data_IF_442715979636
#
_entry.id   IF_442715979636
#
_cell.length_a   1.000
_cell.length_b   1.000
_cell.length_c   1.000
_cell.angle_alpha   90.00
_cell.angle_beta   90.00
_cell.angle_gamma   90.00
#
_symmetry.space_group_name_H-M   'P 1'
#
loop_
_entity.id
_entity.type
_entity.pdbx_description
1 polymer ?
#
# COMPACT_ATOMS: atom_id res chain seq x y z
N UNK A 1 17.62 -36.81 -9.49
CA UNK A 1 16.76 -37.77 -8.99
C UNK A 1 15.69 -37.39 -8.51
N UNK A 2 14.21 -37.99 -8.91
CA UNK A 2 13.16 -37.78 -8.21
C UNK A 2 12.68 -37.92 -6.50
N UNK A 3 12.06 -36.56 -6.22
CA UNK A 3 11.72 -36.58 -4.56
C UNK A 3 9.58 -36.02 -4.88
N UNK A 4 9.55 -36.97 -4.05
CA UNK A 4 7.66 -36.76 -3.50
C UNK A 4 7.82 -35.72 -2.17
N UNK A 5 7.22 -34.88 -2.49
CA UNK A 5 6.89 -33.42 -1.26
C UNK A 5 5.23 -34.07 -0.97
N UNK A 6 5.44 -34.40 0.16
CA UNK A 6 4.18 -34.20 1.63
C UNK A 6 4.30 -33.11 1.87
N UNK A 7 2.79 -32.61 2.05
CA UNK A 7 2.37 -31.40 2.73
C UNK A 7 1.96 -31.40 4.11
N UNK A 8 2.43 -31.39 4.92
CA UNK A 8 1.80 -32.02 6.42
C UNK A 8 1.40 -30.38 7.40
N UNK A 9 0.68 -30.40 8.28
CA UNK A 9 0.92 -29.68 9.58
C UNK A 9 1.87 -30.37 10.20
N UNK A 10 3.11 -29.23 10.62
CA UNK A 10 4.06 -29.39 11.59
C UNK A 10 4.16 -29.80 13.03
N UNK A 11 2.37 -29.64 13.00
CA UNK A 11 2.46 -29.78 14.63
C UNK A 11 1.09 -30.79 15.18
N UNK A 12 0.46 -30.90 14.35
CA UNK A 12 -0.11 -32.37 14.18
C UNK A 12 -0.88 -32.95 13.58
N UNK A 13 -0.93 -34.44 13.48
CA UNK A 13 -0.78 -35.39 13.00
C UNK A 13 -2.38 -35.68 11.94
N UNK A 14 -2.59 -34.08 11.40
CA UNK A 14 -3.70 -34.34 10.18
C UNK A 14 -3.77 -35.63 9.16
N UNK A 15 -4.62 -36.49 9.20
CA UNK A 15 -4.54 -37.28 8.24
C UNK A 15 -4.47 -37.02 6.57
N UNK A 16 -4.96 -36.14 6.40
CA UNK A 16 -5.34 -35.60 5.38
C UNK A 16 -3.75 -34.84 4.61
N UNK A 17 -2.96 -35.24 3.61
CA UNK A 17 -2.13 -33.90 2.72
C UNK A 17 -2.41 -32.93 2.70
N UNK A 18 -2.14 -31.66 2.08
CA UNK A 18 -2.69 -30.75 1.94
C UNK A 18 -2.40 -30.31 0.50
N UNK A 19 -3.32 -30.13 -0.41
CA UNK A 19 -3.32 -30.09 -1.63
C UNK A 19 -1.95 -28.22 -1.98
N UNK A 20 -2.18 -27.94 -1.01
CA UNK A 20 -1.35 -26.07 -1.07
C UNK A 20 -0.82 -25.77 0.18
N UNK A 21 0.31 -24.92 0.43
CA UNK A 21 0.92 -24.81 0.90
C UNK A 21 0.07 -24.37 1.85
N UNK A 22 -0.77 -22.69 0.83
CA UNK A 22 -1.52 -22.06 1.21
C UNK A 22 -2.81 -22.95 2.33
N UNK A 23 -3.24 -24.08 2.44
CA UNK A 23 -4.10 -24.40 3.12
C UNK A 23 -3.20 -25.05 4.73
N UNK A 24 -2.02 -25.54 4.41
CA UNK A 24 -1.19 -25.74 5.67
C UNK A 24 -0.76 -24.54 6.40
N UNK A 25 -0.47 -23.05 5.78
CA UNK A 25 -0.54 -22.21 6.61
C UNK A 25 -1.75 -21.70 7.22
N UNK A 26 -3.18 -21.64 7.20
CA UNK A 26 -4.96 -21.71 7.49
C UNK A 26 -5.04 -22.50 8.27
N UNK A 27 -4.46 -23.74 8.11
CA UNK A 27 -4.46 -24.78 9.39
C UNK A 27 -3.54 -24.31 10.56
N UNK A 28 -2.53 -24.02 10.48
CA UNK A 28 -1.78 -23.94 11.54
C UNK A 28 -2.16 -22.88 12.06
N UNK A 29 -3.06 -21.66 11.57
CA UNK A 29 -3.54 -20.63 12.50
C UNK A 29 -4.74 -21.34 12.73
N UNK A 30 -5.65 -21.87 12.38
CA UNK A 30 -7.05 -22.02 12.96
C UNK A 30 -6.89 -23.30 14.32
N UNK A 31 -5.74 -24.40 14.06
CA UNK A 31 -5.72 -25.21 15.26
C UNK A 31 -4.67 -25.12 16.18
N UNK A 32 -3.51 -23.73 15.86
CA UNK A 32 -2.41 -24.00 16.22
C UNK A 32 -1.88 -22.43 16.73
N UNK A 33 -2.94 -21.47 16.28
CA UNK A 33 -2.51 -20.10 16.69
C UNK A 33 -1.23 -19.69 16.52
N UNK A 34 -0.35 -20.04 15.52
CA UNK A 34 1.03 -19.50 14.82
C UNK A 34 0.57 -19.14 13.66
N UNK A 35 0.99 -17.59 12.95
CA UNK A 35 0.85 -17.45 12.04
C UNK A 35 2.65 -17.50 11.30
N UNK A 36 2.36 -18.34 10.57
CA UNK A 36 3.37 -18.62 9.29
C UNK A 36 3.74 -17.81 8.78
N UNK A 37 4.89 -17.35 7.57
CA UNK A 37 5.60 -16.75 6.54
C UNK A 37 4.75 -17.60 5.19
N UNK A 38 4.27 -17.03 4.84
CA UNK A 38 3.72 -18.12 3.48
C UNK A 38 4.67 -18.13 2.37
N UNK A 39 5.24 -19.62 1.59
CA UNK A 39 6.09 -19.51 0.80
C UNK A 39 5.58 -18.25 -0.23
N UNK A 40 6.72 -17.57 -1.05
CA UNK A 40 6.82 -16.79 -2.24
C UNK A 40 6.22 -17.70 -2.97
N UNK A 41 5.83 -17.13 -4.45
CA UNK A 41 5.65 -17.56 -5.62
C UNK A 41 6.57 -17.79 -6.23
N UNK A 42 7.31 -17.01 -6.36
CA UNK A 42 8.73 -16.89 -7.00
C UNK A 42 9.76 -18.53 -6.16
N UNK A 43 9.64 -18.65 -4.79
CA UNK A 43 10.50 -19.70 -4.86
C UNK A 43 10.06 -21.18 -5.53
N UNK A 44 10.49 -21.40 -6.55
CA UNK A 44 10.26 -22.93 -7.31
C UNK A 44 10.58 -24.09 -6.40
N UNK A 45 10.15 -24.84 -6.79
CA UNK A 45 10.64 -26.08 -6.04
C UNK A 45 12.49 -26.56 -6.42
N UNK A 46 12.68 -27.35 -6.22
CA UNK A 46 14.56 -27.94 -7.13
C UNK A 46 13.62 -28.93 -8.14
N UNK A 47 14.81 -28.45 -9.29
CA UNK A 47 14.20 -29.37 -10.07
C UNK A 47 14.21 -31.15 -10.38
N UNK A 48 13.33 -31.66 -9.94
CA UNK A 48 12.79 -32.77 -9.72
C UNK A 48 12.43 -32.86 -8.55
N UNK A 49 11.55 -32.08 -8.27
CA UNK A 49 10.63 -32.58 -7.07
C UNK A 49 9.03 -32.35 -7.49
N UNK A 50 8.41 -33.79 -7.05
CA UNK A 50 7.01 -33.55 -7.67
C UNK A 50 5.73 -33.53 -6.16
N UNK A 51 5.12 -32.91 -6.35
CA UNK A 51 3.85 -33.21 -5.43
C UNK A 51 3.60 -34.83 -5.06
N UNK A 52 3.24 -35.00 -4.13
CA UNK A 52 2.75 -36.46 -3.35
C UNK A 52 1.74 -36.44 -3.82
N UNK A 53 1.56 -37.22 -4.97
CA UNK A 53 0.08 -37.82 -5.55
C UNK A 53 0.27 -39.45 -5.80
N UNK A 54 -1.25 -39.98 -6.18
CA UNK A 54 -1.27 -41.09 -7.03
C UNK A 54 -0.36 -41.50 -8.34
N UNK A 55 -0.63 -40.23 -9.05
CA UNK A 55 0.09 -40.47 -10.43
C UNK A 55 1.70 -40.62 -10.61
N UNK A 56 2.27 -39.16 -9.10
CA UNK A 56 3.51 -39.32 -9.20
C UNK A 56 3.94 -40.51 -8.34
N UNK A 57 3.39 -41.56 -7.84
CA UNK A 57 3.61 -42.19 -6.74
C UNK A 57 4.04 -43.81 -7.95
N UNK A 58 2.81 -43.89 -8.95
CA UNK A 58 2.84 -44.66 -9.94
C UNK A 58 3.58 -44.23 -10.75
N UNK A 59 4.12 -43.12 -11.39
CA UNK A 59 5.25 -42.84 -12.01
C UNK A 59 7.01 -42.77 -11.07
N UNK A 60 7.20 -42.64 -10.04
CA UNK A 60 8.23 -42.74 -9.11
C UNK A 60 8.35 -43.76 -7.82
N UNK A 61 8.09 -45.04 -8.38
CA UNK A 61 7.65 -45.59 -7.33
C UNK A 61 8.50 -46.09 -6.12
N UNK A 62 10.22 -45.53 -6.53
CA UNK A 62 11.31 -45.53 -5.45
C UNK A 62 11.85 -44.37 -4.85
N UNK A 63 10.70 -43.30 -5.27
CA UNK A 63 11.21 -41.74 -5.54
C UNK A 63 10.86 -41.66 -3.89
N UNK A 64 11.95 -40.99 -2.81
CA UNK A 64 11.68 -40.47 -1.30
C UNK A 64 11.05 -40.11 -1.00
N UNK A 65 9.92 -39.90 -0.47
CA UNK A 65 9.51 -39.55 0.23
C UNK A 65 9.75 -38.17 1.35
N UNK A 66 9.64 -36.85 0.82
CA UNK A 66 10.12 -36.05 2.31
C UNK A 66 8.36 -35.03 2.14
N UNK A 67 8.94 -34.21 3.80
CA UNK A 67 7.97 -33.24 3.79
C UNK A 67 8.29 -31.83 3.56
N UNK A 68 7.06 -31.26 2.83
CA UNK A 68 7.94 -29.90 2.48
C UNK A 68 7.19 -28.83 3.23
N UNK A 69 8.48 -27.83 3.59
CA UNK A 69 8.13 -26.67 4.28
C UNK A 69 6.79 -25.74 3.99
N UNK A 70 5.89 -25.13 4.39
CA UNK A 70 5.07 -24.58 4.05
C UNK A 70 5.03 -22.90 3.38
N UNK A 71 6.53 -22.58 4.23
CA UNK A 71 7.19 -21.26 4.62
C UNK A 71 8.12 -20.85 3.43
N UNK A 72 8.88 -22.24 3.05
CA UNK A 72 9.91 -21.91 2.14
C UNK A 72 10.25 -23.47 1.06
N UNK A 73 11.32 -23.69 0.37
CA UNK A 73 11.06 -24.86 -1.08
C UNK A 73 12.38 -25.89 0.05
N UNK A 74 12.73 -25.69 1.04
CA UNK A 74 13.15 -26.79 2.30
C UNK A 74 12.14 -27.76 2.55
N UNK A 75 12.60 -28.76 2.32
CA UNK A 75 12.14 -30.04 2.62
C UNK A 75 12.91 -31.29 3.59
N UNK A 76 11.87 -31.81 4.80
CA UNK A 76 12.71 -32.88 5.66
C UNK A 76 12.11 -34.06 5.82
N UNK A 77 12.65 -35.12 6.38
CA UNK A 77 12.71 -36.34 6.10
C UNK A 77 11.44 -36.97 7.41
N UNK A 78 11.58 -35.80 8.54
CA UNK A 78 10.88 -36.06 9.32
C UNK A 78 10.11 -34.93 9.88
N UNK A 79 9.15 -34.99 10.60
CA UNK A 79 8.25 -34.10 11.03
C UNK A 79 8.85 -33.03 12.54
N UNK A 80 9.91 -33.78 12.80
CA UNK A 80 10.46 -32.73 14.50
C UNK A 80 11.16 -32.03 13.35
N UNK A 81 12.26 -32.46 12.75
CA UNK A 81 12.96 -31.76 11.94
C UNK A 81 12.17 -30.65 11.10
N UNK A 82 11.10 -30.64 10.77
CA UNK A 82 10.22 -29.52 9.63
C UNK A 82 9.92 -28.80 10.39
N UNK A 83 9.35 -29.43 11.74
CA UNK A 83 8.51 -28.82 12.93
C UNK A 83 9.84 -27.34 13.40
N UNK A 84 10.82 -27.85 13.71
CA UNK A 84 11.72 -27.49 14.41
C UNK A 84 12.13 -26.24 13.31
N UNK A 85 12.54 -26.24 12.06
CA UNK A 85 12.83 -25.31 11.22
C UNK A 85 11.81 -24.67 11.07
N UNK A 86 10.69 -24.73 10.83
CA UNK A 86 9.44 -24.03 11.38
C UNK A 86 8.95 -22.79 11.84
N UNK A 87 9.49 -23.61 13.14
CA UNK A 87 9.11 -22.59 15.01
C UNK A 87 10.59 -21.58 14.60
N UNK A 88 11.86 -21.88 14.05
CA UNK A 88 13.00 -20.83 14.13
C UNK A 88 13.25 -19.92 12.97
N UNK A 89 12.28 -20.23 11.63
CA UNK A 89 12.35 -19.02 10.49
C UNK A 89 11.70 -18.63 9.99
N UNK A 90 10.16 -19.10 10.31
CA UNK A 90 8.60 -19.52 9.75
C UNK A 90 7.57 -18.21 10.64
N UNK A 91 7.94 -18.69 12.25
CA UNK A 91 6.60 -17.49 12.93
C UNK A 91 7.25 -16.50 12.46
N UNK A 92 6.04 -15.41 12.44
CA UNK A 92 5.96 -14.47 11.89
C UNK A 92 6.44 -13.61 13.58
N UNK A 93 5.88 -13.98 13.90
CA UNK A 93 5.08 -13.22 15.29
C UNK A 93 5.98 -13.74 16.76
N UNK A 94 7.32 -13.42 16.62
CA UNK A 94 7.94 -14.43 18.04
C UNK A 94 8.51 -12.90 18.98
N UNK A 95 8.57 -14.00 20.16
CA UNK A 95 8.23 -13.01 21.51
C UNK A 95 10.10 -12.48 21.31
N UNK A 96 11.49 -12.93 20.64
CA UNK A 96 12.42 -12.07 19.67
C UNK A 96 12.20 -11.04 19.12
N UNK A 97 10.93 -11.07 17.85
CA UNK A 97 10.18 -9.64 16.95
C UNK A 97 9.20 -8.87 17.81
N UNK A 98 8.87 -9.60 18.90
CA UNK A 98 8.35 -8.24 19.95
C UNK A 98 8.99 -7.28 21.07
N UNK A 99 10.22 -7.89 21.41
CA UNK A 99 11.05 -7.15 22.20
C UNK A 99 11.91 -5.98 21.59
N UNK A 100 12.16 -6.13 20.23
CA UNK A 100 13.03 -4.92 19.78
C UNK A 100 13.01 -3.83 19.28
N UNK A 101 11.80 -2.69 19.51
CA UNK A 101 11.00 -1.59 19.11
C UNK A 101 10.11 -0.81 20.09
N UNK A 102 11.19 -0.34 21.59
CA UNK A 102 10.78 0.89 22.25
C UNK A 102 12.44 1.19 22.53
N UNK A 103 12.79 1.71 21.35
CA UNK A 103 14.42 2.43 21.24
C UNK A 103 13.69 4.09 22.57
N UNK A 104 12.76 4.67 22.30
CA UNK A 104 12.06 6.07 23.15
C UNK A 104 10.37 5.72 23.40
N UNK A 105 10.32 6.18 24.57
CA UNK A 105 8.68 6.53 24.69
C UNK A 105 8.33 7.47 24.24
N UNK A 106 7.28 7.75 23.42
CA UNK A 106 6.46 8.44 23.20
C UNK A 106 5.60 9.07 24.13
N UNK A 107 5.91 9.83 24.63
CA UNK A 107 4.63 10.81 25.36
C UNK A 107 4.07 11.90 25.21
N UNK A 108 2.80 11.71 25.78
CA UNK A 108 1.47 12.80 24.71
C UNK A 108 0.32 12.64 26.23
N UNK A 109 0.57 13.99 26.65
CA UNK A 109 -0.27 14.43 27.65
C UNK A 109 -0.09 13.62 28.87
N UNK A 110 1.19 13.21 28.92
CA UNK A 110 1.75 12.64 30.18
C UNK A 110 0.81 11.14 29.77
N UNK A 111 1.13 10.63 28.87
CA UNK A 111 -0.06 9.12 28.21
C UNK A 111 1.52 8.23 27.42
N UNK A 112 2.05 7.32 27.75
CA UNK A 112 2.77 6.89 27.05
C UNK A 112 2.28 5.95 26.19
N UNK A 113 2.21 6.61 24.93
CA UNK A 113 1.77 6.38 23.53
C UNK A 113 2.28 4.67 23.01
N UNK A 114 3.90 4.49 23.24
CA UNK A 114 4.38 3.42 22.95
C UNK A 114 3.99 2.31 23.78
N UNK A 115 3.26 2.60 25.01
CA UNK A 115 2.93 1.61 25.58
C UNK A 115 1.67 1.02 25.06
N UNK A 116 1.04 2.14 24.89
CA UNK A 116 -0.28 2.09 24.81
C UNK A 116 -0.64 1.31 22.97
N UNK A 117 0.23 1.54 22.21
CA UNK A 117 -0.02 0.81 21.35
C UNK A 117 0.62 -0.68 21.52
N UNK A 118 1.53 -1.04 22.25
CA UNK A 118 2.13 -2.19 22.31
C UNK A 118 1.06 -3.04 22.89
N UNK A 119 0.73 -2.80 23.94
CA UNK A 119 -0.75 -3.52 24.64
C UNK A 119 -2.03 -3.51 23.34
N UNK A 120 -2.16 -2.98 22.69
CA UNK A 120 -3.33 -3.03 21.56
C UNK A 120 -2.74 -4.10 20.48
N UNK A 121 -1.65 -4.17 20.11
CA UNK A 121 -1.23 -4.87 19.39
C UNK A 121 -0.75 -6.24 19.97
N UNK A 122 -0.58 -6.40 20.90
CA UNK A 122 -0.45 -7.83 21.45
C UNK A 122 -1.95 -8.41 22.16
N UNK A 123 -2.84 -7.60 22.42
CA UNK A 123 -4.09 -7.92 21.99
C UNK A 123 -5.04 -8.58 21.11
N UNK A 124 -4.29 -7.55 19.77
CA UNK A 124 -4.76 -7.94 18.46
C UNK A 124 -4.13 -9.60 17.75
N UNK A 125 -2.82 -9.63 18.61
CA UNK A 125 -1.99 -10.95 18.59
C UNK A 125 -2.47 -12.14 18.79
N UNK A 126 -2.75 -11.85 20.12
CA UNK A 126 -3.81 -12.81 20.77
C UNK A 126 -5.05 -13.19 20.63
N UNK A 127 -6.01 -12.95 19.68
CA UNK A 127 -7.07 -12.53 19.48
C UNK A 127 -7.21 -12.95 17.81
N UNK A 128 -5.89 -12.71 17.28
CA UNK A 128 -5.68 -12.86 15.51
C UNK A 128 -6.06 -13.07 14.92
N UNK A 129 -6.73 -14.77 15.29
CA UNK A 129 -7.69 -15.92 14.35
C UNK A 129 -8.58 -15.38 14.20
N UNK A 130 -9.58 -14.44 15.32
CA UNK A 130 -10.99 -13.82 15.22
C UNK A 130 -11.15 -12.57 14.23
N UNK A 131 -9.62 -11.93 14.07
CA UNK A 131 -9.56 -10.48 13.65
C UNK A 131 -8.98 -10.50 12.29
N UNK A 132 -9.22 -11.65 11.15
CA UNK A 132 -9.04 -11.88 9.94
C UNK A 132 -9.98 -11.61 8.88
N UNK A 133 -11.37 -11.10 9.12
CA UNK A 133 -11.94 -9.69 8.38
C UNK A 133 -11.29 -8.55 8.24
N UNK A 134 -11.07 -8.22 6.48
CA UNK A 134 -10.38 -6.77 6.74
C UNK A 134 -11.57 -5.63 6.83
N UNK A 135 -12.78 -6.32 6.63
CA UNK A 135 -13.80 -5.10 6.52
C UNK A 135 -14.38 -4.83 8.20
N UNK A 136 -14.13 -4.96 9.11
CA UNK A 136 -14.36 -5.18 10.01
C UNK A 136 -13.39 -5.04 10.93
N UNK A 137 -12.02 -5.79 10.55
CA UNK A 137 -10.91 -5.69 11.52
C UNK A 137 -9.65 -5.10 11.13
N UNK A 138 -10.01 -3.92 10.20
CA UNK A 138 -9.06 -2.89 9.72
C UNK A 138 -7.61 -2.33 10.27
N UNK A 139 -8.41 -2.13 11.31
CA UNK A 139 -7.09 -1.18 12.25
C UNK A 139 -6.29 -2.47 13.24
N UNK A 140 -7.18 -2.93 13.81
CA UNK A 140 -6.52 -4.81 14.23
C UNK A 140 -4.88 -5.04 13.64
N UNK A 141 -5.41 -5.19 11.73
CA UNK A 141 -4.63 -6.32 10.87
C UNK A 141 -4.06 -5.00 10.40
N UNK A 142 -3.87 -4.15 10.74
CA UNK A 142 -2.95 -2.79 10.52
C UNK A 142 -1.94 -2.87 12.10
N UNK A 143 -2.64 -3.26 12.88
CA UNK A 143 -1.90 -2.82 14.13
C UNK A 143 -0.87 -4.08 14.37
N UNK A 144 -1.65 -5.32 14.04
CA UNK A 144 -0.56 -6.75 14.10
C UNK A 144 0.74 -6.49 13.17
N UNK A 145 0.58 -5.30 11.81
CA UNK A 145 2.10 -5.27 11.44
C UNK A 145 2.73 -3.82 11.63
N UNK A 146 2.50 -3.67 12.89
CA UNK A 146 2.79 -2.27 13.58
C UNK A 146 2.19 -1.20 12.98
N UNK A 147 1.43 -1.15 12.61
CA UNK A 147 1.04 0.19 11.88
C UNK A 147 0.21 0.37 12.51
N UNK A 148 -0.27 2.36 12.85
CA UNK A 148 -1.19 2.94 13.28
C UNK A 148 -2.05 3.68 12.45
N UNK A 149 -2.82 3.70 12.55
CA UNK A 149 -3.60 4.94 11.54
C UNK A 149 -4.63 6.21 12.15
N UNK A 150 -3.91 7.29 12.20
CA UNK A 150 -4.28 8.57 12.54
C UNK A 150 -5.10 9.55 11.46
N UNK A 151 -5.73 10.00 11.96
CA UNK A 151 -6.72 10.77 11.08
C UNK A 151 -7.00 11.94 11.74
N UNK A 152 -7.97 13.27 11.38
CA UNK A 152 -8.65 13.84 12.04
C UNK A 152 -9.67 13.43 13.45
N UNK A 153 -10.34 13.13 12.62
CA UNK A 153 -11.88 11.97 13.01
C UNK A 153 -10.70 11.28 14.15
N UNK A 154 -11.63 11.85 15.26
CA UNK A 154 -10.77 10.86 16.70
C UNK A 154 -11.98 10.09 17.11
N UNK A 155 -12.65 9.47 16.43
CA UNK A 155 -13.76 8.16 17.08
C UNK A 155 -13.55 6.93 15.97
N UNK A 156 -12.35 6.02 16.59
CA UNK A 156 -12.55 4.69 15.86
C UNK A 156 -13.44 3.73 16.59
N UNK A 157 -14.44 3.43 15.80
CA UNK A 157 -14.91 1.78 16.13
C UNK A 157 -14.41 0.80 16.37
N UNK A 158 -13.48 0.52 15.60
CA UNK A 158 -12.81 -0.81 15.09
C UNK A 158 -11.57 -0.13 16.76
N UNK A 159 -11.22 0.52 17.52
CA UNK A 159 -9.87 1.19 18.18
C UNK A 159 -10.27 1.39 19.70
N UNK A 160 -10.76 -0.01 20.17
CA UNK A 160 -11.10 0.33 21.27
C UNK A 160 -10.59 1.23 22.56
N UNK A 161 -11.38 2.42 22.90
CA UNK A 161 -11.51 3.01 24.38
C UNK A 161 -10.55 3.52 25.29
N UNK A 162 -10.56 1.63 25.83
CA UNK A 162 -9.62 1.52 26.72
C UNK A 162 -7.63 1.26 26.39
N UNK A 163 -7.63 1.40 24.76
CA UNK A 163 -6.06 2.13 24.38
C UNK A 163 -6.08 2.99 24.19
N UNK A 164 -7.25 3.47 23.42
CA UNK A 164 -6.82 5.15 23.18
C UNK A 164 -8.24 5.59 23.20
N UNK A 165 -8.13 6.50 23.72
CA UNK A 165 -9.23 7.31 23.92
C UNK A 165 -9.80 8.58 22.59
N UNK A 166 -10.75 8.96 22.26
CA UNK A 166 -10.98 10.24 21.42
C UNK A 166 -9.77 11.37 21.80
N UNK A 167 -9.81 11.69 23.12
CA UNK A 167 -8.89 12.62 23.62
C UNK A 167 -7.59 12.75 23.01
N UNK A 168 -7.02 11.08 23.77
CA UNK A 168 -5.65 10.93 23.42
C UNK A 168 -5.43 10.77 21.77
N UNK A 169 -6.56 10.74 20.89
CA UNK A 169 -6.10 10.84 19.60
C UNK A 169 -6.35 11.86 19.20
N UNK A 170 -6.79 12.89 19.30
CA UNK A 170 -6.79 13.88 19.50
C UNK A 170 -5.45 14.92 20.15
N UNK A 171 -5.59 14.63 20.61
CA UNK A 171 -3.87 14.41 21.25
C UNK A 171 -2.89 14.29 20.15
N UNK A 172 -2.50 13.14 20.09
CA UNK A 172 -2.13 12.68 18.88
C UNK A 172 -1.96 13.28 17.52
N UNK A 173 -2.79 13.46 16.88
CA UNK A 173 -2.93 14.20 15.71
C UNK A 173 -3.03 15.43 16.00
N UNK A 174 -2.81 16.42 16.83
CA UNK A 174 -2.47 17.72 17.10
C UNK A 174 -0.91 18.11 16.90
N UNK A 175 -0.45 16.58 18.23
CA UNK A 175 1.13 16.99 17.93
C UNK A 175 1.80 16.49 16.63
N UNK A 176 1.69 16.13 15.72
CA UNK A 176 1.78 15.76 14.60
C UNK A 176 1.61 16.91 13.77
N UNK A 177 0.46 17.11 13.50
CA UNK A 177 -0.02 18.36 12.37
C UNK A 177 1.00 19.64 13.20
N UNK A 178 1.60 20.05 13.83
CA UNK A 178 2.40 20.54 14.38
C UNK A 178 3.78 19.89 14.38
N UNK A 179 3.89 18.83 14.46
CA UNK A 179 5.54 18.51 14.78
C UNK A 179 6.17 18.15 13.07
N UNK A 180 5.55 18.04 11.81
CA UNK A 180 4.84 17.80 10.73
C UNK A 180 4.60 19.41 10.06
N UNK A 181 4.29 19.93 10.75
CA UNK A 181 3.85 21.84 9.80
C UNK A 181 3.18 20.93 8.83
N UNK A 182 2.09 20.31 8.67
CA UNK A 182 0.52 20.16 7.95
C UNK A 182 0.56 21.01 7.52
N UNK A 183 0.27 22.50 8.38
CA UNK A 183 -0.44 23.63 8.09
C UNK A 183 0.16 24.54 7.14
N UNK A 184 0.80 24.13 5.99
CA UNK A 184 1.39 24.92 5.14
C UNK A 184 0.39 25.72 3.98
N UNK A 185 1.08 27.04 4.05
CA UNK A 185 0.00 27.94 3.11
C UNK A 185 0.92 28.13 1.89
N UNK A 186 0.23 28.55 0.75
CA UNK A 186 0.90 29.13 -0.70
C UNK A 186 0.51 30.72 -0.41
N UNK A 187 1.73 31.75 -1.08
CA UNK A 187 1.43 32.68 -1.20
C UNK A 187 0.03 33.44 -1.68
N UNK A 188 -0.17 34.01 -1.07
CA UNK A 188 -2.13 34.12 -1.39
C UNK A 188 -1.80 35.29 -2.65
N UNK A 189 -0.99 35.48 -3.39
CA UNK A 189 -0.67 36.54 -4.66
C UNK A 189 -0.76 35.49 -5.93
N UNK A 190 0.01 34.22 -5.65
CA UNK A 190 -0.05 33.26 -6.59
C UNK A 190 -1.07 32.40 -6.44
N UNK A 191 -1.78 32.15 -5.39
CA UNK A 191 -3.22 32.03 -5.23
C UNK A 191 -4.14 32.59 -6.15
N UNK A 192 -3.92 33.87 -6.11
CA UNK A 192 -4.97 34.69 -6.59
C UNK A 192 -4.55 34.94 -7.95
N UNK A 193 -3.57 34.72 -8.46
CA UNK A 193 -2.93 34.46 -10.04
C UNK A 193 -3.68 33.12 -10.44
N UNK A 194 -3.29 32.08 -9.81
CA UNK A 194 -3.91 31.05 -10.44
C UNK A 194 -5.30 31.04 -10.73
N UNK A 195 -5.94 31.01 -9.64
CA UNK A 195 -7.71 31.18 -9.76
C UNK A 195 -7.75 32.19 -10.70
N UNK A 196 -7.62 33.14 -10.58
CA UNK A 196 -7.63 34.29 -12.10
C UNK A 196 -7.25 33.65 -13.48
N UNK A 197 -6.09 32.83 -13.52
CA UNK A 197 -6.53 32.11 -14.65
C UNK A 197 -7.48 31.03 -14.93
N UNK A 198 -7.13 30.15 -14.11
CA UNK A 198 -8.47 28.78 -13.97
C UNK A 198 -10.07 29.75 -14.35
N UNK A 199 -10.17 30.69 -13.83
CA UNK A 199 -11.55 31.37 -14.02
C UNK A 199 -11.62 31.93 -15.57
N UNK A 200 -10.49 32.59 -16.26
CA UNK A 200 -10.50 33.12 -17.66
C UNK A 200 -10.75 31.71 -18.55
N UNK A 201 -10.07 31.15 -18.22
CA UNK A 201 -10.25 29.73 -18.86
C UNK A 201 -11.57 29.39 -18.90
N UNK A 202 -12.16 29.05 -17.82
CA UNK A 202 -13.53 28.12 -17.68
C UNK A 202 -14.00 29.16 -18.49
N UNK A 203 -14.43 30.02 -18.49
CA UNK A 203 -15.48 31.23 -19.31
C UNK A 203 -14.82 31.52 -20.19
N UNK A 204 -14.12 30.96 -21.06
CA UNK A 204 -13.70 31.29 -22.41
C UNK A 204 -12.89 32.62 -22.77
N UNK A 205 -12.58 33.37 -21.72
CA UNK A 205 -11.67 34.57 -22.02
C UNK A 205 -10.54 34.59 -22.78
N UNK A 206 -9.46 33.12 -22.38
CA UNK A 206 -8.94 32.54 -22.94
C UNK A 206 -8.89 31.03 -23.45
N UNK A 207 -8.30 30.76 -24.37
CA UNK A 207 -8.28 29.42 -24.79
C UNK A 207 -7.42 28.46 -24.33
N UNK A 208 -7.14 27.09 -24.29
CA UNK A 208 -7.07 26.30 -23.39
C UNK A 208 -5.09 26.28 -23.72
N UNK A 209 -4.53 26.63 -24.84
CA UNK A 209 -3.33 27.13 -25.06
C UNK A 209 -2.57 27.87 -24.08
N UNK A 210 -3.12 29.06 -24.48
CA UNK A 210 -3.12 30.19 -23.79
C UNK A 210 -2.77 30.26 -22.27
N UNK A 211 -4.03 29.64 -22.02
CA UNK A 211 -4.13 29.20 -20.32
C UNK A 211 -3.13 28.55 -19.55
N UNK A 212 -2.71 27.17 -20.66
CA UNK A 212 -0.78 26.52 -19.85
C UNK A 212 -0.65 27.54 -19.60
N UNK A 213 0.42 28.42 -21.32
CA UNK A 213 1.14 29.02 -21.34
C UNK A 213 1.11 29.92 -20.37
N UNK A 214 0.06 30.73 -19.62
CA UNK A 214 0.26 31.90 -18.55
C UNK A 214 0.54 30.72 -16.90
N UNK A 215 0.13 29.93 -17.15
CA UNK A 215 0.60 28.89 -15.73
C UNK A 215 2.13 28.46 -15.57
N UNK A 216 2.53 27.84 -17.17
CA UNK A 216 3.75 27.77 -17.00
C UNK A 216 5.13 29.27 -16.54
N UNK A 217 4.48 30.37 -17.48
CA UNK A 217 5.03 31.28 -17.30
C UNK A 217 5.09 31.53 -15.85
N UNK A 218 4.04 31.33 -15.07
CA UNK A 218 3.92 31.80 -13.44
C UNK A 218 4.55 30.61 -12.77
N UNK A 219 5.05 29.13 -13.33
CA UNK A 219 5.89 28.30 -12.71
C UNK A 219 7.69 28.68 -12.88
N UNK A 220 7.97 29.58 -14.08
CA UNK A 220 8.77 29.41 -14.57
C UNK A 220 9.41 30.89 -13.39
N UNK A 221 8.53 31.74 -13.27
CA UNK A 221 8.59 32.72 -11.89
C UNK A 221 9.26 32.67 -10.61
N UNK A 222 8.68 31.07 -10.30
CA UNK A 222 8.91 30.39 -8.72
C UNK A 222 10.83 30.08 -8.91
N UNK A 223 11.42 30.10 -8.17
CA UNK A 223 12.68 29.92 -7.91
C UNK A 223 12.10 28.14 -8.06
N UNK A 224 13.74 27.43 -7.86
CA UNK A 224 13.48 25.28 -7.25
C UNK A 224 12.64 25.62 -6.08
N UNK A 225 11.47 26.18 -5.84
CA UNK A 225 10.59 26.05 -4.75
C UNK A 225 9.51 25.27 -4.93
N UNK A 226 8.97 24.75 -4.06
CA UNK A 226 7.26 23.44 -3.91
C UNK A 226 6.83 24.40 -4.39
N UNK A 227 5.85 25.71 -4.42
CA UNK A 227 5.29 26.36 -5.11
C UNK A 227 5.72 26.44 -6.71
N UNK A 228 6.63 26.13 -7.14
CA UNK A 228 6.07 25.74 -8.69
C UNK A 228 5.53 24.50 -8.88
N UNK A 229 6.34 23.66 -7.89
CA UNK A 229 5.32 22.19 -8.38
C UNK A 229 3.52 22.01 -8.16
N UNK A 230 3.41 23.17 -7.46
CA UNK A 230 1.82 23.84 -7.34
C UNK A 230 0.87 24.01 -8.48
N UNK A 231 1.75 24.57 -8.98
CA UNK A 231 1.25 25.71 -10.42
C UNK A 231 1.73 24.86 -11.76
N UNK A 232 2.73 24.20 -11.48
CA UNK A 232 2.47 22.78 -12.81
C UNK A 232 1.91 21.50 -12.41
N UNK A 233 1.35 21.10 -11.11
CA UNK A 233 0.01 20.14 -10.81
C UNK A 233 -1.12 20.35 -11.18
N UNK A 234 -1.06 21.77 -11.19
CA UNK A 234 -2.77 22.44 -11.51
C UNK A 234 -2.47 22.74 -13.31
N UNK A 235 -1.64 22.89 -13.44
CA UNK A 235 -1.48 22.87 -15.40
C UNK A 235 -1.62 21.61 -15.53
N UNK A 236 -1.18 20.50 -15.37
CA UNK A 236 -1.06 19.02 -15.86
C UNK A 236 -2.37 18.73 -16.35
N UNK A 237 -3.51 19.11 -15.36
CA UNK A 237 -4.52 19.18 -15.89
C UNK A 237 -5.75 19.81 -16.65
N UNK A 238 -4.79 20.98 -17.09
CA UNK A 238 -5.83 21.41 -18.25
C UNK A 238 -5.75 20.67 -19.82
N UNK A 239 -4.84 20.23 -19.79
CA UNK A 239 -4.60 19.16 -21.55
C UNK A 239 -5.85 18.31 -21.21
N UNK A 240 -6.07 17.54 -20.05
CA UNK A 240 -7.69 16.84 -20.54
C UNK A 240 -8.68 17.74 -20.24
N UNK A 241 -9.01 18.73 -19.87
CA UNK A 241 -9.69 19.60 -19.57
C UNK A 241 -10.68 19.62 -20.43
N UNK A 242 -12.17 18.79 -20.78
CA UNK A 242 -12.44 18.93 -21.83
C UNK A 242 -14.25 19.91 -21.26
N UNK A 243 -14.98 20.53 -22.19
CA UNK A 243 -16.37 20.93 -21.93
C UNK A 243 -17.41 19.80 -22.12
N UNK A 244 -17.40 18.58 -22.06
CA UNK A 244 -18.21 17.26 -21.94
C UNK A 244 -18.56 16.87 -20.76
N UNK A 245 -19.83 16.37 -20.52
CA UNK A 245 -20.09 15.10 -19.49
C UNK A 245 -19.51 13.71 -20.02
N UNK A 246 -18.66 13.26 -19.53
CA UNK A 246 -17.98 12.05 -19.80
C UNK A 246 -18.86 10.92 -18.59
N UNK A 247 -19.19 10.23 -19.63
CA UNK A 247 -20.36 8.91 -19.00
C UNK A 247 -19.97 7.96 -17.95
N UNK A 248 -18.92 7.41 -18.23
CA UNK A 248 -17.95 6.91 -17.71
C UNK A 248 -16.88 6.66 -17.90
N UNK A 249 -15.76 6.54 -16.97
CA UNK A 249 -14.47 6.93 -16.73
C UNK A 249 -13.92 5.38 -15.93
N UNK A 250 -12.79 4.57 -16.91
CA UNK A 250 -12.44 3.67 -16.36
C UNK A 250 -11.55 3.86 -15.42
N UNK A 251 -10.52 3.06 -14.74
CA UNK A 251 -9.52 3.08 -13.65
C UNK A 251 -8.25 3.91 -14.39
N UNK A 252 -7.98 2.68 -15.24
CA UNK A 252 -7.27 3.11 -16.68
C UNK A 252 -7.09 4.83 -16.96
N UNK A 253 -8.40 4.92 -17.24
CA UNK A 253 -8.55 6.73 -17.75
C UNK A 253 -8.37 7.41 -16.38
N UNK A 254 -8.72 6.74 -15.56
CA UNK A 254 -8.73 8.29 -14.67
C UNK A 254 -7.37 8.16 -14.54
N UNK A 255 -6.10 6.97 -13.88
CA UNK A 255 -4.92 6.81 -13.60
C UNK A 255 -4.16 7.58 -14.66
N UNK A 256 -4.13 7.30 -15.72
CA UNK A 256 -3.53 8.30 -16.72
C UNK A 256 -3.85 9.19 -17.44
N UNK A 257 -5.12 10.02 -17.33
CA UNK A 257 -5.26 11.19 -17.54
C UNK A 257 -5.53 12.13 -16.73
N UNK A 258 -5.70 11.98 -15.16
CA UNK A 258 -5.62 12.38 -14.48
C UNK A 258 -4.86 12.50 -13.31
N UNK A 259 -4.71 11.47 -12.69
CA UNK A 259 -3.72 11.38 -11.17
C UNK A 259 -2.22 11.09 -11.77
N UNK A 260 -1.99 10.22 -12.93
CA UNK A 260 -0.20 10.18 -13.35
C UNK A 260 -0.14 12.25 -13.11
N UNK A 261 -0.71 12.56 -14.39
CA UNK A 261 -0.24 13.60 -14.85
C UNK A 261 0.03 15.05 -13.36
N UNK A 262 -1.10 14.88 -12.57
CA UNK A 262 -0.96 15.52 -11.13
C UNK A 262 0.13 15.08 -9.82
N UNK A 263 0.10 13.73 -10.12
CA UNK A 263 1.16 13.05 -9.00
C UNK A 263 2.36 13.42 -9.77
N UNK A 264 2.89 12.86 -10.65
CA UNK A 264 4.14 13.29 -11.42
C UNK A 264 4.37 14.66 -11.29
N UNK A 265 3.83 15.93 -11.21
CA UNK A 265 4.20 17.44 -11.55
C UNK A 265 4.57 17.62 -9.41
N UNK A 266 3.60 16.81 -8.19
CA UNK A 266 3.84 16.63 -7.10
C UNK A 266 4.59 16.28 -6.64
N UNK A 267 5.34 14.81 -7.09
CA UNK A 267 6.10 13.52 -6.41
C UNK A 267 7.01 13.51 -7.20
N UNK A 268 6.95 13.61 -8.56
CA UNK A 268 8.75 13.20 -9.09
C UNK A 268 8.67 14.32 -10.64
N UNK A 269 9.12 15.66 -9.97
CA UNK A 269 9.32 16.74 -10.98
C UNK A 269 10.49 17.55 -11.01
N UNK A 270 11.18 16.62 -10.60
CA UNK A 270 12.61 16.80 -10.47
C UNK A 270 13.55 15.76 -11.36
N UNK A 271 15.06 16.37 -11.61
CA UNK A 271 15.89 15.46 -12.21
C UNK A 271 16.37 13.91 -12.37
N UNK A 272 15.99 13.38 -10.74
CA UNK A 272 16.24 12.51 -10.01
C UNK A 272 14.74 11.31 -9.99
N UNK A 273 13.95 11.73 -9.77
CA UNK A 273 12.73 10.80 -9.18
C UNK A 273 12.12 10.69 -10.90
N UNK A 274 11.64 9.64 -10.92
CA UNK A 274 10.95 9.09 -11.74
C UNK A 274 9.64 8.48 -11.28
N UNK A 275 8.26 8.77 -11.98
CA UNK A 275 6.81 8.28 -11.57
C UNK A 275 6.42 7.44 -12.60
N UNK A 276 5.60 6.42 -11.98
CA UNK A 276 5.00 5.44 -13.05
C UNK A 276 3.88 5.00 -12.59
N UNK A 277 2.98 5.29 -13.11
CA UNK A 277 1.68 4.25 -13.36
C UNK A 277 1.73 3.37 -13.85
N UNK A 278 2.47 1.97 -13.75
CA UNK A 278 2.74 1.12 -14.64
C UNK A 278 2.59 -0.08 -14.35
N UNK A 279 1.79 -0.37 -12.90
CA UNK A 279 1.80 -1.86 -12.31
C UNK A 279 3.06 -2.44 -11.84
N UNK A 280 3.71 -2.43 -12.09
CA UNK A 280 4.76 -3.14 -12.24
C UNK A 280 5.17 -3.55 -10.56
N UNK A 281 6.45 -4.79 -11.01
CA UNK A 281 6.64 -5.16 -9.51
C UNK A 281 8.17 -4.79 -9.03
N UNK A 282 8.02 -4.03 -7.62
CA UNK A 282 8.88 -3.80 -6.72
C UNK A 282 9.90 -4.89 -6.98
N UNK A 283 11.42 -4.26 -6.68
CA UNK A 283 12.43 -5.26 -7.01
C UNK A 283 12.30 -6.67 -7.02
N UNK A 284 13.33 -8.03 -7.82
CA UNK A 284 12.98 -8.78 -7.90
C UNK A 284 13.05 -10.03 -7.02
N UNK A 285 13.12 -9.04 -5.59
CA UNK A 285 13.14 -10.23 -4.74
C UNK A 285 11.99 -9.97 -3.01
N UNK A 286 11.03 -9.22 -3.53
CA UNK A 286 10.27 -8.68 -2.72
C UNK A 286 9.12 -9.88 -2.06
N UNK A 287 9.13 -10.30 -1.14
CA UNK A 287 8.51 -11.05 -0.51
C UNK A 287 6.45 -11.25 -1.16
N UNK A 288 6.56 -9.89 -1.11
CA UNK A 288 5.23 -9.36 -1.57
C UNK A 288 5.05 -9.30 -3.38
N UNK A 289 4.62 -10.50 -4.01
CA UNK A 289 4.02 -10.54 -5.33
C UNK A 289 3.32 -9.31 -5.49
N UNK A 290 3.28 -8.10 -4.53
CA UNK A 290 2.12 -7.24 -4.99
C UNK A 290 2.45 -5.93 -5.54
N UNK A 291 1.64 -4.97 -6.31
CA UNK A 291 1.93 -4.12 -7.15
C UNK A 291 1.19 -3.11 -6.91
N UNK A 292 1.91 -1.94 -6.12
CA UNK A 292 1.46 -0.67 -6.76
C UNK A 292 0.73 0.00 -8.00
N UNK A 293 -0.46 0.78 -7.89
CA UNK A 293 -0.63 1.38 -8.82
C UNK A 293 -0.08 2.19 -9.41
N UNK A 294 0.38 3.07 -8.70
CA UNK A 294 2.03 4.12 -8.66
C UNK A 294 2.86 4.21 -7.68
N UNK A 295 3.89 4.31 -8.37
CA UNK A 295 5.33 4.14 -7.82
C UNK A 295 6.11 6.07 -7.79
N UNK A 296 6.81 6.34 -7.31
CA UNK A 296 8.03 7.21 -7.53
C UNK A 296 9.10 6.76 -7.04
N UNK A 297 9.74 6.45 -7.84
CA UNK A 297 11.18 6.45 -7.99
C UNK A 297 12.49 7.36 -7.77
N UNK A 298 13.58 7.06 -6.72
CA UNK A 298 14.53 7.91 -6.83
C UNK A 298 15.81 7.45 -7.08
N UNK A 299 16.62 8.25 -8.05
CA UNK A 299 17.72 7.25 -9.08
C UNK A 299 18.82 8.57 -8.18
N UNK A 300 19.48 8.03 -7.69
CA UNK A 300 21.33 8.78 -7.56
C UNK A 300 22.19 8.38 -8.53
N UNK A 301 22.85 9.31 -9.22
CA UNK A 301 24.05 8.68 -10.07
C UNK A 301 23.56 7.71 -11.28
N UNK A 302 22.08 7.93 -12.01
CA UNK A 302 21.88 6.60 -12.50
C UNK A 302 21.58 5.19 -12.19
N UNK A 303 21.93 5.62 -10.60
CA UNK A 303 21.31 4.27 -10.01
C UNK A 303 20.09 3.96 -9.40
N UNK A 304 19.10 3.33 -9.06
CA UNK A 304 18.18 3.41 -8.19
C UNK A 304 18.63 3.47 -7.05
N UNK A 305 17.80 4.34 -6.16
CA UNK A 305 18.10 4.47 -4.63
C UNK A 305 17.08 4.06 -3.68
N UNK A 306 15.98 4.57 -3.76
CA UNK A 306 14.77 4.00 -3.33
C UNK A 306 13.72 4.80 -4.00
N UNK A 307 12.21 4.47 -3.67
CA UNK A 307 11.08 4.61 -3.85
C UNK A 307 10.53 5.49 -2.68
N UNK A 308 9.84 6.80 -3.20
CA UNK A 308 9.82 7.51 -2.17
C UNK A 308 7.87 7.52 -2.44
N UNK A 309 7.30 7.33 -3.11
CA UNK A 309 5.75 7.40 -2.93
C UNK A 309 5.27 5.96 -3.37
N UNK A 310 4.22 6.08 -3.24
CA UNK A 310 3.28 5.11 -3.32
C UNK A 310 1.73 5.45 -3.97
N UNK A 311 0.96 4.73 -4.24
CA UNK A 311 -0.36 4.92 -4.77
C UNK A 311 -1.03 3.42 -5.34
N UNK A 312 -2.50 3.97 -4.87
CA UNK A 312 -3.51 2.91 -5.39
C UNK A 312 -4.45 3.25 -6.11
N UNK A 313 -5.23 2.76 -7.17
CA UNK A 313 -6.15 4.30 -7.69
C UNK A 313 -7.38 2.98 -8.28
N UNK A 314 -8.44 3.16 -7.82
CA UNK A 314 -9.89 2.57 -7.37
C UNK A 314 -11.15 3.21 -7.86
N UNK A 315 -12.08 3.31 -8.69
CA UNK A 315 -12.99 3.74 -9.42
C UNK A 315 -13.78 3.75 -8.23
N UNK A 316 -14.88 4.80 -8.43
CA UNK A 316 -15.58 4.85 -7.09
C UNK A 316 -16.78 3.64 -6.75
N UNK A 317 -17.25 2.67 -7.96
CA UNK A 317 -18.22 2.11 -7.53
C UNK A 317 -17.44 0.23 -7.33
N UNK A 318 -16.14 0.35 -7.60
CA UNK A 318 -15.38 -0.49 -6.55
C UNK A 318 -16.09 -0.89 -5.47
N UNK A 319 -15.82 -2.53 -4.67
CA UNK A 319 -16.32 -3.04 -4.01
C UNK A 319 -15.57 -2.22 -2.60
N UNK A 320 -16.21 -2.04 -1.71
CA UNK A 320 -15.44 -1.59 -0.63
C UNK A 320 -14.07 -2.44 0.02
N UNK A 321 -14.62 -3.51 0.41
CA UNK A 321 -13.70 -4.21 0.35
C UNK A 321 -12.23 -4.30 -0.63
N UNK A 322 -12.96 -3.81 -1.69
CA UNK A 322 -11.29 -3.41 -2.63
C UNK A 322 -10.77 -2.45 -2.50
N UNK A 323 -11.24 -1.48 -1.48
CA UNK A 323 -10.76 0.15 -1.42
C UNK A 323 -9.65 -0.56 -0.08
N UNK A 324 -10.47 -1.28 1.08
CA UNK A 324 -9.42 -1.16 2.10
C UNK A 324 -8.25 -2.25 1.78
N UNK A 325 -8.78 -3.13 0.52
CA UNK A 325 -7.34 -4.42 0.74
C UNK A 325 -6.24 -3.19 0.17
N UNK A 326 -6.62 -2.59 -0.77
CA UNK A 326 -6.11 -1.71 -1.10
C UNK A 326 -5.01 -0.74 -0.43
N UNK A 327 -5.45 -0.17 0.18
CA UNK A 327 -5.26 0.55 1.51
C UNK A 327 -4.09 -0.24 2.99
N UNK A 328 -4.64 -0.95 2.73
CA UNK A 328 -4.00 -2.48 3.64
C UNK A 328 -2.57 -2.32 2.97
N UNK A 329 -2.73 -2.58 1.75
CA UNK A 329 -1.53 -2.79 0.65
C UNK A 329 -0.67 -1.45 0.97
N UNK A 330 -1.25 -0.62 0.82
CA UNK A 330 -0.39 0.73 0.61
C UNK A 330 0.36 1.01 1.70
N UNK A 331 -0.79 0.76 2.88
CA UNK A 331 0.41 1.03 4.38
C UNK A 331 1.68 -0.26 4.25
N UNK A 332 1.02 -1.57 4.07
CA UNK A 332 2.32 -2.19 3.86
C UNK A 332 3.72 -1.70 2.52
N UNK A 333 3.54 -1.50 1.81
CA UNK A 333 4.53 -0.36 1.33
C UNK A 333 5.22 0.08 1.64
N UNK A 334 4.66 1.74 2.57
CA UNK A 334 5.09 2.66 2.86
C UNK A 334 5.84 1.99 4.09
N UNK A 335 5.55 1.38 4.73
CA UNK A 335 6.15 0.82 5.90
C UNK A 335 7.55 -0.19 5.22
N UNK A 336 7.53 -1.49 4.61
CA UNK A 336 8.56 -1.65 3.60
C UNK A 336 9.56 -0.73 2.85
N UNK A 337 9.19 0.44 2.41
CA UNK A 337 10.02 1.17 1.82
C UNK A 337 10.92 1.81 2.90
N UNK A 338 10.46 2.83 3.97
CA UNK A 338 11.04 2.79 5.46
C UNK A 338 11.99 1.87 6.23
N UNK A 339 11.84 0.59 6.17
CA UNK A 339 12.63 -0.42 6.85
C UNK A 339 13.61 -0.71 6.30
N UNK A 340 13.38 -0.63 4.81
CA UNK A 340 14.45 -1.07 3.94
C UNK A 340 15.53 -0.03 3.44
N UNK A 341 15.17 1.27 3.17
CA UNK A 341 15.57 2.01 2.80
C UNK A 341 16.22 3.04 3.70
N UNK A 342 15.85 2.86 5.39
CA UNK A 342 16.29 3.59 6.08
C UNK A 342 15.26 5.27 5.93
N UNK A 343 14.33 5.39 5.56
CA UNK A 343 13.50 6.75 5.13
C UNK A 343 12.72 7.24 6.42
N UNK A 344 13.29 8.84 6.57
CA UNK A 344 12.45 9.58 7.52
C UNK A 344 11.07 9.46 7.71
N UNK A 345 10.46 9.13 6.41
CA UNK A 345 9.03 8.72 6.32
C UNK A 345 8.87 8.82 5.26
N UNK A 346 7.38 8.41 4.58
CA UNK A 346 7.00 8.53 3.33
C UNK A 346 5.47 8.85 2.78
N UNK A 347 5.20 9.44 1.84
CA UNK A 347 4.42 10.46 0.98
C UNK A 347 3.37 8.86 0.66
N UNK A 348 2.09 8.73 0.63
CA UNK A 348 1.21 7.59 -0.06
C UNK A 348 0.35 8.04 0.04
N UNK A 349 -0.56 7.40 -1.40
CA UNK A 349 -2.00 8.52 -1.71
C UNK A 349 -2.48 7.14 -2.15
N UNK A 350 -4.00 7.13 -2.17
CA UNK A 350 -5.29 6.62 -2.50
C UNK A 350 -6.21 7.15 -3.40
N UNK A 351 -6.64 6.82 -4.54
CA UNK A 351 -7.70 7.74 -5.23
C UNK A 351 -8.91 6.48 -5.57
N UNK A 352 -9.84 6.85 -5.02
CA UNK A 352 -11.57 6.85 -4.97
C UNK A 352 -12.18 7.31 -5.81
N UNK A 353 -12.63 7.16 -6.98
CA UNK A 353 -13.19 7.96 -8.24
C UNK A 353 -12.21 9.10 -8.65
N UNK A 354 -12.73 10.23 -8.21
CA UNK A 354 -11.82 11.93 -8.10
C UNK A 354 -11.29 12.13 -6.67
N UNK A 355 -11.53 11.49 -5.89
CA UNK A 355 -11.36 11.98 -4.56
C UNK A 355 -9.75 10.94 -4.42
N UNK A 356 -8.83 12.01 -4.37
CA UNK A 356 -7.32 11.39 -3.80
C UNK A 356 -7.33 12.13 -2.17
N UNK A 357 -6.99 11.23 -1.71
CA UNK A 357 -6.17 10.78 0.01
C UNK A 357 -4.76 10.86 0.41
N UNK A 358 -4.24 11.84 0.39
CA UNK A 358 -3.09 11.73 0.76
C UNK A 358 -2.28 11.61 2.25
N UNK A 359 -1.61 10.38 2.59
CA UNK A 359 -0.92 10.16 3.91
C UNK A 359 0.36 10.26 4.40
N UNK A 360 0.91 10.31 4.95
CA UNK A 360 2.62 10.19 5.19
C UNK A 360 2.76 9.19 6.41
N UNK A 361 3.27 8.47 6.24
CA UNK A 361 3.98 7.96 7.42
C UNK A 361 5.44 7.61 7.51
N UNK A 362 5.42 7.68 9.10
CA UNK A 362 6.73 7.76 9.92
C UNK A 362 6.83 6.83 11.09
N UNK A 363 7.86 6.41 11.15
CA UNK A 363 8.60 5.33 12.53
C UNK A 363 8.64 6.93 13.99
N UNK A 364 7.79 6.21 14.84
CA UNK A 364 7.63 7.18 16.37
C UNK A 364 7.11 6.13 17.10
N UNK A 365 7.79 6.50 18.45
CA UNK A 365 7.23 5.29 19.47
C UNK A 365 7.65 3.81 19.22
N UNK A 366 8.03 3.34 18.55
CA UNK A 366 8.61 2.37 18.10
C UNK A 366 7.56 1.75 16.97
N UNK A 367 6.28 2.40 16.60
CA UNK A 367 5.79 1.89 15.74
C UNK A 367 5.73 2.86 14.25
N UNK A 368 4.65 2.49 13.39
CA UNK A 368 4.67 3.32 11.84
C UNK A 368 3.26 3.60 12.22
N UNK A 369 3.46 5.47 12.25
CA UNK A 369 2.04 6.12 12.38
C UNK A 369 1.71 6.42 10.68
N UNK A 370 0.71 6.13 10.22
CA UNK A 370 0.08 6.34 8.93
C UNK A 370 -1.30 7.74 9.17
N UNK A 371 -0.94 9.09 8.73
CA UNK A 371 -1.59 10.03 9.13
C UNK A 371 -2.28 10.45 7.80
N UNK A 372 -3.07 10.86 8.16
CA UNK A 372 -3.90 11.68 6.74
C UNK A 372 -3.78 12.49 6.72
N UNK A 373 -3.12 13.40 5.56
CA UNK A 373 -2.46 14.50 5.58
C UNK A 373 -3.56 15.64 4.88
N UNK A 374 -4.02 15.27 3.60
CA UNK A 374 -5.44 15.77 3.09
C UNK A 374 -6.50 14.97 1.90
N UNK A 375 -7.28 15.43 1.57
CA UNK A 375 -8.41 14.92 0.77
C UNK A 375 -8.29 15.91 -0.58
N UNK A 376 -8.38 15.47 -1.69
CA UNK A 376 -8.45 16.75 -2.92
C UNK A 376 -9.37 16.27 -4.11
N UNK A 377 -10.20 17.00 -4.64
CA UNK A 377 -11.06 16.50 -5.50
C UNK A 377 -10.29 16.59 -6.48
N UNK A 378 -9.98 16.01 -7.84
CA UNK A 378 -9.21 15.66 -8.89
C UNK A 378 -10.77 16.73 -10.05
N UNK A 379 -10.68 17.63 -10.56
CA UNK A 379 -11.45 17.91 -11.78
C UNK A 379 -11.79 17.59 -13.32
N UNK A 380 -12.22 16.71 -13.62
CA UNK A 380 -12.67 15.87 -14.71
C UNK A 380 -13.03 16.67 -16.17
N UNK A 381 -13.80 17.70 -15.73
CA UNK A 381 -14.50 18.56 -16.50
C UNK A 381 -14.28 19.99 -16.64
N UNK A 382 -13.83 21.14 -18.02
CA UNK A 382 -13.72 22.17 -17.79
C UNK A 382 -14.66 23.21 -16.75
N UNK A 383 -15.65 23.17 -16.67
CA UNK A 383 -16.60 23.58 -15.79
C UNK A 383 -15.97 23.60 -14.65
N UNK A 384 -15.66 22.34 -13.88
CA UNK A 384 -14.93 22.09 -12.58
C UNK A 384 -13.61 22.87 -12.23
N UNK A 385 -12.53 22.98 -13.34
CA UNK A 385 -11.46 23.05 -13.27
C UNK A 385 -11.03 24.37 -12.17
N UNK A 386 -12.01 25.20 -11.70
CA UNK A 386 -11.49 26.61 -10.87
C UNK A 386 -11.68 25.57 -9.22
N UNK A 387 -12.14 24.39 -9.48
CA UNK A 387 -12.19 23.96 -7.85
C UNK A 387 -10.91 23.30 -6.94
N UNK A 388 -10.29 23.55 -8.51
CA UNK A 388 -8.69 23.00 -7.70
C UNK A 388 -7.91 23.76 -6.94
N UNK A 389 -8.26 25.28 -7.08
CA UNK A 389 -7.47 26.41 -6.76
C UNK A 389 -8.17 26.44 -4.81
N UNK A 390 -8.76 25.60 -4.38
CA UNK A 390 -9.85 25.48 -3.07
C UNK A 390 -8.51 24.21 -2.49
N UNK A 391 -7.59 23.94 -2.92
CA UNK A 391 -6.27 22.58 -2.91
C UNK A 391 -5.40 23.41 -2.42
N UNK A 392 -4.83 24.81 -3.03
CA UNK A 392 -3.25 25.15 -3.15
C UNK A 392 -1.96 24.69 -1.83
N UNK A 393 -3.13 25.02 -1.17
CA UNK A 393 -2.38 24.95 0.67
C UNK A 393 -2.17 23.50 0.79
N UNK A 394 -3.20 22.50 0.45
CA UNK A 394 -2.58 21.13 0.59
C UNK A 394 -1.81 20.39 -0.17
N UNK A 395 -1.69 20.52 -1.37
CA UNK A 395 -1.15 20.08 -2.71
C UNK A 395 0.38 20.84 -2.03
N UNK A 396 0.39 21.78 -1.73
CA UNK A 396 1.75 22.49 -1.17
C UNK A 396 2.52 21.77 -0.23
N UNK A 397 1.52 21.36 0.89
CA UNK A 397 2.13 20.82 1.93
C UNK A 397 2.78 19.41 1.78
N UNK A 398 1.94 18.69 1.15
CA UNK A 398 1.94 17.02 0.32
C UNK A 398 3.57 17.59 -0.48
N UNK A 399 3.96 18.11 -1.52
CA UNK A 399 5.18 18.80 -2.07
C UNK A 399 6.10 18.66 -0.88
N UNK A 400 5.79 19.51 0.44
CA UNK A 400 6.66 20.15 1.30
C UNK A 400 6.98 18.53 1.68
N UNK A 401 6.28 17.98 2.88
CA UNK A 401 6.25 16.59 2.95
C UNK A 401 7.01 15.64 2.48
N UNK A 402 6.92 15.31 1.04
CA UNK A 402 7.52 14.24 0.14
C UNK A 402 8.57 15.24 0.19
N UNK A 403 9.30 16.35 -0.12
CA UNK A 403 10.62 16.93 -0.53
C UNK A 403 11.34 16.37 1.07
N UNK A 404 10.56 16.49 2.43
CA UNK A 404 11.65 16.48 3.77
C UNK A 404 11.88 15.21 3.82
N UNK A 405 11.55 14.14 2.90
CA UNK A 405 11.85 12.53 2.87
C UNK A 405 13.09 12.55 2.60
N UNK A 406 13.55 11.89 3.74
CA UNK A 406 15.56 11.74 3.55
C UNK A 406 15.81 10.07 3.92
N UNK A 407 16.77 9.58 3.49
CA UNK A 407 17.75 8.37 4.27
C UNK A 407 18.16 8.95 5.53
N UNK A 408 17.65 8.25 6.45
CA UNK A 408 18.23 8.33 7.97
C UNK A 408 19.84 7.72 8.32
N UNK A 409 20.74 8.59 8.75
CA UNK A 409 21.79 7.38 9.33
C UNK A 409 21.27 6.19 10.30
N UNK A 410 20.80 5.90 10.92
CA UNK A 410 20.07 5.33 11.86
C UNK A 410 19.28 4.37 10.67
N UNK A 411 19.11 2.57 11.45
CA UNK A 411 19.23 2.03 10.66
C UNK A 411 17.26 1.52 11.09
N UNK A 412 16.61 1.68 10.44
CA UNK A 412 14.95 1.20 10.59
C UNK A 412 15.17 0.02 10.89
N UNK A 413 14.55 -0.19 12.57
CA UNK A 413 14.38 -1.64 12.36
C UNK A 413 12.92 -2.22 11.51
N UNK A 414 13.82 -3.66 11.03
CA UNK A 414 12.53 -4.30 10.57
C UNK A 414 11.53 -5.00 11.43
N UNK A 415 10.11 -4.22 11.46
CA UNK A 415 9.36 -5.66 12.20
C UNK A 415 8.26 -6.28 11.35
N UNK A 416 7.75 -6.91 12.21
CA UNK A 416 6.78 -8.00 12.07
C UNK A 416 5.85 -7.51 11.22
N UNK A 417 5.22 -8.29 10.10
CA UNK A 417 4.17 -7.49 8.93
C UNK A 417 3.30 -9.01 8.92
N UNK A 418 2.02 -8.59 9.26
CA UNK A 418 0.85 -9.60 8.80
C UNK A 418 0.89 -10.15 7.34
N UNK A 419 1.07 -11.31 7.00
CA UNK A 419 1.11 -11.96 5.80
C UNK A 419 -0.55 -11.11 4.78
N UNK A 420 -0.41 -11.15 3.63
CA UNK A 420 -2.01 -10.94 2.90
C UNK A 420 -2.30 -12.30 2.80
N UNK A 421 -2.27 -13.01 2.96
CA UNK A 421 -2.27 -14.47 2.66
C UNK A 421 -3.65 -15.33 3.75
N UNK A 422 -3.57 -14.37 5.03
CA UNK A 422 -4.28 -14.27 6.14
C UNK A 422 -5.97 -13.88 5.81
N UNK A 423 -5.25 -11.87 5.54
CA UNK A 423 -6.31 -11.24 5.17
C UNK A 423 -7.88 -11.92 4.73
N UNK A 424 -8.95 -12.16 4.82
CA UNK A 424 -10.15 -12.26 4.34
C UNK A 424 -11.08 -11.30 4.19
N UNK A 425 -11.79 -11.71 3.31
CA UNK A 425 -13.07 -10.51 2.82
C UNK A 425 -13.97 -11.42 3.06
N UNK A 426 -15.36 -11.18 3.01
CA UNK A 426 -16.84 -11.40 3.41
C UNK A 426 -16.64 -11.35 1.66
N UNK A 427 -16.70 -13.03 0.86
CA UNK A 427 -17.43 -13.32 -0.22
C UNK A 427 -16.69 -14.81 -0.55
N UNK A 428 -16.93 -15.75 0.16
CA UNK A 428 -17.08 -17.35 -0.31
C UNK A 428 -17.80 -17.55 -1.55
N UNK A 429 -17.43 -18.72 -1.92
CA UNK A 429 -17.98 -19.43 -3.59
C UNK A 429 -18.39 -18.49 -4.38
N UNK A 430 -18.11 -18.55 -5.70
CA UNK A 430 -18.31 -19.20 -6.67
C UNK A 430 -17.49 -19.91 -7.45
N UNK A 431 -18.06 -21.26 -8.23
CA UNK A 431 -17.09 -22.16 -9.02
C UNK A 431 -15.79 -21.53 -9.88
N UNK A 432 -14.87 -21.68 -9.47
CA UNK A 432 -13.57 -21.97 -11.10
C UNK A 432 -14.38 -21.79 -12.07
N UNK A 433 -13.93 -20.36 -12.59
CA UNK A 433 -14.99 -19.76 -13.95
C UNK A 433 -14.63 -21.04 -15.09
N UNK A 434 -15.74 -21.27 -15.53
CA UNK A 434 -15.70 -22.11 -16.86
C UNK A 434 -14.64 -21.59 -17.68
N UNK A 435 -13.74 -21.89 -18.52
CA UNK A 435 -13.03 -21.04 -19.49
C UNK A 435 -14.48 -20.74 -20.81
N UNK A 436 -14.72 -19.65 -21.34
CA UNK A 436 -15.30 -19.18 -21.81
C UNK A 436 -14.31 -19.69 -23.42
N UNK A 437 -14.54 -20.93 -23.74
CA UNK A 437 -13.80 -20.92 -25.33
C UNK A 437 -13.63 -20.29 -26.24
N UNK A 438 -12.77 -19.52 -26.19
CA UNK A 438 -12.39 -18.44 -27.55
C UNK A 438 -12.65 -19.45 -28.89
N UNK A 439 -13.46 -19.57 -28.99
CA UNK A 439 -13.79 -20.01 -30.17
C UNK A 439 -15.53 -20.14 -30.80
N UNK A 440 -15.42 -19.42 -31.36
CA UNK A 440 -17.04 -18.50 -32.47
C UNK A 440 -17.07 -17.03 -32.33
N UNK A 441 -16.64 -16.48 -32.30
CA UNK A 441 -16.82 -15.41 -33.04
C UNK A 441 -15.74 -14.45 -34.17
N UNK A 442 -15.80 -15.24 -34.85
CA UNK A 442 -14.69 -14.77 -36.20
C UNK A 442 -15.04 -15.85 -37.47
N UNK A 443 -15.96 -15.54 -37.92
CA UNK A 443 -16.21 -16.05 -39.22
C UNK A 443 -18.00 -15.68 -39.81
N UNK A 444 -17.72 -14.77 -40.54
CA UNK A 444 -18.82 -14.49 -41.48
C UNK A 444 -19.01 -12.90 -41.96
N UNK A 445 -18.27 -12.44 -42.62
CA UNK A 445 -18.45 -11.45 -43.30
C UNK A 445 -18.16 -12.41 -44.89
N UNK A 446 -19.64 -12.23 -44.96
CA UNK A 446 -19.95 -12.31 -46.89
C UNK A 446 -21.38 -11.88 -47.30
N UNK A 447 -21.32 -10.70 -48.02
CA UNK A 447 -22.32 -10.74 -49.07
C UNK A 447 -23.68 -11.23 -48.86
N UNK A 448 -24.77 -10.18 -49.11
CA UNK A 448 -24.76 -9.14 -50.65
C UNK A 448 -25.93 -8.09 -49.83
#
# INVERSE_FOLDING_TARGET
MVTLLKRVCPYCDDPESFQENRNTVKHVLSEHKKFLTPRPKAMQNEPGDKPLNQKNQELYPKAPVKLACPGCNESFNDKTALKNHVDLLHIVFTERNQTSACPEDWIISGVNVSKRFQQFRDHCLRNGSDCLDIDRYFNQLLAMSCIFVVQERNMYSSVPEQFFSAALLHDIHKQLVKELEIEKVVDPELTATIKKILKDFRSDKVNKLKARLALLNLADQQEEDPERNVVLAVESLLPAMKDVDLRQISEMHLSATYVYPLVQCLLANDAETVAHCSNTMMEKNSENDKRPDCIADVYHRYNFSHSSSFGEIKIDNAPDTHKVLDFYRLAIFGKGAIEKHSLSGIVTFQVIGTSVTFYYMTLRGGFFIKMEIASIEIPTAKRDIVSISSYLDELFTIICLHKAVKKTDNVVPQTPTLPFVYLQTKRRTLPTKRKLSLGSIASSSKRR
#
